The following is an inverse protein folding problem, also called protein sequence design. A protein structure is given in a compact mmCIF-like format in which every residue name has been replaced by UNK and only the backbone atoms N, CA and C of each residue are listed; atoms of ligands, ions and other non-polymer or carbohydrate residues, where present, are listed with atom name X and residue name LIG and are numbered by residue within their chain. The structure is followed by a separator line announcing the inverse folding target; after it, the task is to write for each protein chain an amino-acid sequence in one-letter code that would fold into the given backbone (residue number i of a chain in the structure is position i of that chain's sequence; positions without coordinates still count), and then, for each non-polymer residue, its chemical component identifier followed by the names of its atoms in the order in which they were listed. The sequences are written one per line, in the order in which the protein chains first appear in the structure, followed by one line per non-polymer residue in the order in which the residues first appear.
data_IF_724855261404
#
_entry.id   IF_724855261404
#
_cell.length_a   1.000
_cell.length_b   1.000
_cell.length_c   1.000
_cell.angle_alpha   90.00
_cell.angle_beta   90.00
_cell.angle_gamma   90.00
#
_symmetry.space_group_name_H-M   'P 1'
#
loop_
_entity.id
_entity.type
_entity.pdbx_description
1 polymer ?
#
# COMPACT_ATOMS: atom_id res chain seq x y z
N UNK A 1 -29.39 9.90 -8.70
CA UNK A 1 -28.61 10.43 -8.48
C UNK A 1 -28.09 10.45 -8.76
N UNK A 2 -27.60 10.91 -9.13
CA UNK A 2 -27.49 10.88 -8.98
C UNK A 2 -26.13 11.52 -8.94
N UNK A 3 -26.68 11.88 -8.78
CA UNK A 3 -25.91 12.86 -8.90
C UNK A 3 -25.42 12.47 -7.62
N UNK A 4 -25.20 11.32 -7.47
CA UNK A 4 -24.42 11.21 -6.40
C UNK A 4 -22.74 11.04 -6.98
N UNK A 5 -22.40 11.35 -8.15
CA UNK A 5 -21.43 11.55 -9.14
C UNK A 5 -20.18 12.36 -8.31
N UNK A 6 -19.46 12.52 -7.74
CA UNK A 6 -18.24 13.38 -6.79
C UNK A 6 -18.35 14.25 -7.58
N UNK A 7 -17.71 15.83 -7.57
CA UNK A 7 -16.93 16.40 -8.60
C UNK A 7 -15.38 15.99 -8.86
N UNK A 8 -15.27 16.28 -9.70
CA UNK A 8 -14.43 15.85 -11.20
C UNK A 8 -13.28 16.30 -11.03
N UNK A 9 -12.85 17.12 -9.74
CA UNK A 9 -11.63 18.32 -9.85
C UNK A 9 -10.47 17.48 -9.70
N UNK A 10 -10.75 15.97 -9.48
CA UNK A 10 -9.11 14.99 -9.68
C UNK A 10 -9.35 14.18 -10.92
N UNK A 11 -8.57 13.51 -11.46
CA UNK A 11 -7.86 12.60 -12.11
C UNK A 11 -7.87 10.99 -11.45
N UNK A 12 -9.14 10.75 -11.75
CA UNK A 12 -9.51 8.71 -10.71
C UNK A 12 -8.05 8.22 -11.41
N UNK A 13 -7.55 8.21 -12.31
CA UNK A 13 -6.67 7.12 -12.87
C UNK A 13 -4.97 7.62 -12.02
N UNK A 14 -5.31 8.79 -10.84
CA UNK A 14 -4.16 9.31 -10.47
C UNK A 14 -3.89 8.44 -8.86
N UNK A 15 -5.07 7.80 -8.82
CA UNK A 15 -5.55 7.17 -7.37
C UNK A 15 -4.91 5.52 -7.98
N UNK A 16 -4.74 5.11 -6.53
CA UNK A 16 -4.33 3.32 -6.66
C UNK A 16 -4.50 3.00 -5.12
N UNK A 17 -5.15 1.55 -5.20
CA UNK A 17 -5.07 0.85 -4.16
C UNK A 17 -4.22 -0.24 -3.78
N UNK A 18 -3.71 -0.49 -3.34
CA UNK A 18 -2.30 -1.58 -2.73
C UNK A 18 -2.58 -1.77 -1.43
N UNK A 19 -3.05 -3.35 -1.56
CA UNK A 19 -3.54 -4.19 -0.81
C UNK A 19 -2.12 -5.17 -0.60
N UNK A 20 -2.03 -5.41 0.62
CA UNK A 20 -1.04 -6.33 0.77
C UNK A 20 -1.43 -7.45 1.80
N UNK A 21 -0.66 -8.59 1.77
CA UNK A 21 -1.17 -9.93 2.71
C UNK A 21 0.33 -10.32 3.49
N UNK A 22 0.04 -10.86 4.41
CA UNK A 22 1.04 -11.36 4.94
C UNK A 22 1.04 -13.07 4.23
N UNK A 23 2.62 -13.51 3.93
CA UNK A 23 2.83 -14.87 3.30
C UNK A 23 2.92 -15.79 4.72
N UNK A 24 1.61 -16.75 3.61
CA UNK A 24 1.40 -18.22 4.81
C UNK A 24 2.60 -18.63 5.72
N UNK A 25 4.25 -18.80 4.80
CA UNK A 25 5.04 -19.66 4.93
C UNK A 25 6.04 -18.78 4.90
N UNK A 26 6.59 -17.23 5.26
CA UNK A 26 7.46 -16.40 4.73
C UNK A 26 8.83 -16.82 5.08
N UNK A 27 10.17 -16.63 4.01
CA UNK A 27 11.45 -17.01 3.71
C UNK A 27 12.11 -16.32 5.03
N UNK A 28 13.02 -17.25 5.37
CA UNK A 28 13.88 -16.58 6.74
C UNK A 28 14.97 -15.61 5.35
N UNK A 29 14.99 -14.99 6.10
CA UNK A 29 15.39 -13.39 5.43
C UNK A 29 17.05 -12.79 5.82
N UNK A 30 17.55 -13.63 7.08
CA UNK A 30 18.51 -13.13 7.56
C UNK A 30 17.91 -11.94 8.87
N UNK A 31 16.91 -10.75 8.59
CA UNK A 31 16.50 -9.98 9.66
C UNK A 31 15.42 -9.73 10.33
N UNK A 32 15.37 -9.44 11.18
CA UNK A 32 14.05 -9.54 12.27
C UNK A 32 13.11 -8.81 11.40
N UNK A 33 11.94 -9.14 11.66
CA UNK A 33 10.65 -8.67 11.54
C UNK A 33 10.18 -7.05 11.87
N UNK A 34 11.35 -6.68 13.10
CA UNK A 34 11.08 -5.03 13.63
C UNK A 34 12.08 -4.22 12.23
N UNK A 35 13.28 -4.92 12.26
CA UNK A 35 14.58 -4.29 11.09
C UNK A 35 13.11 -3.98 9.93
N UNK A 36 12.69 -4.91 9.22
CA UNK A 36 11.94 -4.69 7.80
C UNK A 36 10.98 -3.43 8.39
N UNK A 37 10.67 -3.65 9.76
CA UNK A 37 9.33 -2.98 9.63
C UNK A 37 9.84 -1.14 9.73
N UNK A 38 11.22 -0.78 10.34
CA UNK A 38 11.83 0.33 10.01
C UNK A 38 12.20 0.83 8.90
N UNK A 39 12.30 -0.16 7.93
CA UNK A 39 12.50 0.39 6.35
C UNK A 39 11.31 0.32 6.01
N UNK A 40 10.19 -0.25 6.32
CA UNK A 40 8.47 -0.27 6.14
C UNK A 40 7.98 1.89 6.32
N UNK A 41 8.21 2.42 7.51
CA UNK A 41 8.25 3.36 8.07
C UNK A 41 9.00 4.73 7.14
N UNK A 42 10.12 4.18 6.50
CA UNK A 42 11.00 4.84 6.00
C UNK A 42 10.75 5.26 4.70
N UNK A 43 10.08 3.90 4.31
CA UNK A 43 9.16 4.02 2.47
C UNK A 43 8.39 4.69 2.84
N UNK A 44 7.17 4.52 3.65
CA UNK A 44 6.04 5.28 3.75
C UNK A 44 5.83 6.80 4.17
N UNK A 45 7.37 7.24 4.67
CA UNK A 45 7.79 8.60 5.16
C UNK A 45 8.21 9.17 3.96
N UNK A 46 8.63 8.65 2.54
CA UNK A 46 9.69 9.17 1.49
C UNK A 46 7.83 8.65 0.18
N UNK A 47 7.19 8.42 0.43
CA UNK A 47 5.98 8.49 -0.34
C UNK A 47 4.61 9.37 0.28
N UNK A 48 5.22 9.68 1.48
CA UNK A 48 4.30 11.32 2.16
C UNK A 48 5.05 12.16 1.77
N UNK A 49 6.18 12.21 1.98
CA UNK A 49 6.92 13.63 1.42
C UNK A 49 7.11 14.29 0.48
N UNK A 50 6.66 12.81 -1.14
CA UNK A 50 6.84 13.00 -2.52
C UNK A 50 5.18 13.39 -2.43
N UNK A 51 4.33 13.84 -1.73
CA UNK A 51 3.04 13.59 -1.89
C UNK A 51 2.15 12.41 -2.92
N UNK A 52 2.57 11.44 -2.34
CA UNK A 52 2.13 9.92 -3.29
C UNK A 52 1.24 9.51 -2.25
N UNK A 53 1.36 9.27 -0.68
CA UNK A 53 0.75 8.66 -0.35
C UNK A 53 -0.66 9.60 0.41
N UNK A 54 -1.83 8.73 -0.32
CA UNK A 54 -3.09 9.11 0.86
C UNK A 54 -3.59 8.73 1.72
N UNK A 55 -3.51 7.86 2.19
CA UNK A 55 -3.28 7.38 3.42
C UNK A 55 -2.71 5.60 3.59
N UNK A 56 -2.82 4.74 4.98
CA UNK A 56 -2.16 3.73 4.87
C UNK A 56 -2.62 2.90 6.13
N UNK A 57 -2.58 1.90 6.21
CA UNK A 57 -2.79 1.52 7.28
C UNK A 57 -3.02 -0.16 7.05
N UNK A 58 -3.36 -1.06 8.72
CA UNK A 58 -3.56 -2.27 8.97
C UNK A 58 -5.14 -2.87 8.49
N UNK A 59 -5.82 -3.78 7.77
CA UNK A 59 -7.05 -3.61 7.57
C UNK A 59 -7.17 -4.67 9.38
N UNK A 60 -8.95 -4.28 8.98
CA UNK A 60 -9.51 -4.82 10.87
C UNK A 60 -10.31 -5.41 10.20
N UNK A 61 -10.87 -6.37 11.46
CA UNK A 61 -12.43 -6.83 11.09
C UNK A 61 -13.81 -5.91 11.80
N UNK A 62 -14.47 -5.96 12.00
CA UNK A 62 -15.34 -4.98 12.74
C UNK A 62 -15.29 -5.18 14.34
N UNK A 63 -14.53 -5.94 14.86
CA UNK A 63 -14.29 -6.08 16.15
C UNK A 63 -12.89 -4.83 16.46
N UNK A 64 -12.08 -4.72 15.67
CA UNK A 64 -10.61 -4.45 15.59
C UNK A 64 -9.50 -5.10 15.22
N UNK A 65 -10.00 -5.64 15.24
CA UNK A 65 -8.95 -7.09 15.05
C UNK A 65 -8.25 -7.03 14.30
N UNK A 66 -6.68 -6.93 13.87
CA UNK A 66 -5.79 -7.13 12.77
C UNK A 66 -5.82 -8.50 12.10
N UNK A 67 -5.88 -8.69 11.04
CA UNK A 67 -6.27 -10.17 10.56
C UNK A 67 -4.55 -10.15 9.19
N UNK A 68 -4.34 -9.37 9.15
CA UNK A 68 -2.58 -9.98 8.04
C UNK A 68 -2.70 -8.85 7.18
N UNK A 69 -3.78 -8.14 6.75
CA UNK A 69 -4.01 -7.66 5.52
C UNK A 69 -3.12 -5.73 5.83
N UNK A 70 -3.10 -4.91 4.63
CA UNK A 70 -2.61 -3.74 4.50
C UNK A 70 -2.95 -2.99 3.72
N UNK A 71 -3.10 -1.95 3.79
CA UNK A 71 -3.94 -0.73 2.48
C UNK A 71 -2.88 0.13 2.57
N UNK A 72 -2.26 0.21 1.54
CA UNK A 72 -1.74 1.97 1.15
C UNK A 72 -2.39 2.55 -0.16
N UNK A 73 -3.06 3.94 0.01
CA UNK A 73 -3.48 4.14 -1.26
C UNK A 73 -2.76 5.48 -2.04
N UNK A 74 -1.87 4.95 -3.00
CA UNK A 74 -1.54 6.17 -3.50
C UNK A 74 -1.96 7.18 -4.86
N UNK A 75 -1.97 8.25 -4.59
CA UNK A 75 -2.12 9.55 -5.51
C UNK A 75 -1.09 10.03 -5.98
N UNK A 76 -1.30 11.20 -7.29
CA UNK A 76 -0.51 11.46 -7.89
C UNK A 76 0.88 10.47 -8.98
N UNK A 77 0.06 9.19 -9.00
CA UNK A 77 0.81 8.73 -10.11
C UNK A 77 -0.22 7.99 -11.22
N UNK A 78 0.74 8.23 -12.67
CA UNK A 78 -0.24 8.63 -13.38
C UNK A 78 -0.41 7.08 -14.18
N UNK A 79 0.14 5.96 -13.89
CA UNK A 79 0.30 4.67 -14.50
C UNK A 79 -0.22 3.57 -13.53
N UNK A 80 -1.23 2.35 -13.80
CA UNK A 80 -0.86 1.67 -12.98
C UNK A 80 0.68 1.01 -12.62
N UNK A 81 1.74 0.73 -13.88
CA UNK A 81 2.31 0.65 -13.92
C UNK A 81 3.19 1.48 -12.93
N UNK A 82 3.21 2.21 -12.97
CA UNK A 82 4.54 3.31 -12.19
C UNK A 82 3.47 2.83 -10.47
N UNK A 83 2.50 2.85 -9.94
CA UNK A 83 1.80 2.57 -8.78
C UNK A 83 2.64 0.82 -8.40
N UNK A 84 2.63 -0.43 -9.17
CA UNK A 84 3.58 -1.30 -9.28
C UNK A 84 4.75 -1.08 -8.78
N UNK A 85 5.26 -0.41 -9.66
CA UNK A 85 6.70 -0.14 -9.40
C UNK A 85 6.60 0.19 -7.77
N UNK A 86 6.37 1.54 -7.57
CA UNK A 86 6.09 2.17 -6.39
C UNK A 86 6.00 0.87 -5.05
N UNK A 87 4.73 0.20 -5.48
CA UNK A 87 3.95 -0.71 -4.77
C UNK A 87 5.08 -1.84 -4.09
N UNK A 88 5.63 -2.64 -5.28
CA UNK A 88 6.65 -3.99 -5.10
C UNK A 88 7.85 -3.23 -4.75
N UNK A 89 7.68 -1.89 -4.06
CA UNK A 89 9.42 -1.89 -3.62
C UNK A 89 9.29 -1.79 -2.34
N UNK A 90 7.99 -2.47 -1.58
CA UNK A 90 7.34 -2.05 -0.30
C UNK A 90 8.70 -3.36 0.18
N UNK A 91 9.01 -2.72 1.35
CA UNK A 91 10.66 -3.56 2.12
C UNK A 91 9.67 -5.28 1.74
N UNK A 92 8.85 -5.12 2.85
CA UNK A 92 7.77 -6.37 3.22
C UNK A 92 7.68 -7.45 2.00
N UNK A 93 7.34 -6.38 0.91
CA UNK A 93 7.08 -6.98 -0.45
C UNK A 93 8.12 -7.80 -0.82
N UNK A 94 8.92 -6.86 -0.99
CA UNK A 94 10.34 -6.94 -1.59
C UNK A 94 11.16 -8.07 -0.68
N UNK A 95 11.06 -8.57 0.87
CA UNK A 95 11.67 -9.78 0.85
C UNK A 95 11.09 -10.74 0.69
N UNK A 96 9.88 -10.63 0.82
CA UNK A 96 9.07 -11.87 0.57
C UNK A 96 7.96 -12.06 1.10
N UNK A 97 7.92 -11.36 2.56
CA UNK A 97 7.34 -11.76 3.64
C UNK A 97 5.69 -10.92 3.40
N UNK A 98 5.40 -10.21 2.33
CA UNK A 98 4.01 -10.36 1.77
C UNK A 98 3.54 -10.14 0.47
N UNK A 99 2.66 -10.62 0.14
CA UNK A 99 2.24 -10.35 -1.30
C UNK A 99 1.63 -8.71 -1.36
N UNK A 100 1.10 -8.10 -2.83
CA UNK A 100 1.07 -7.23 -3.13
C UNK A 100 0.43 -7.27 -4.40
N UNK A 101 -1.18 -6.51 -4.39
CA UNK A 101 -2.13 -6.18 -5.55
C UNK A 101 -2.43 -4.98 -5.77
N UNK A 102 -2.36 -4.36 -6.78
CA UNK A 102 -2.56 -2.89 -7.49
C UNK A 102 -3.77 -2.84 -8.23
N UNK A 103 -4.83 -2.14 -7.14
CA UNK A 103 -5.78 -1.77 -7.99
C UNK A 103 -6.12 0.23 -8.73
N UNK A 104 -6.90 0.43 -9.64
CA UNK A 104 -6.77 1.49 -10.31
C UNK A 104 -8.72 1.54 -9.90
N UNK A 105 -8.35 3.34 -8.64
CA UNK A 105 -9.23 3.40 -7.94
C UNK A 105 -10.36 4.67 -8.45
#
# INVERSE_FOLDING_TARGET
MSDVSPPRDRDPEYLFVCVSKEVENPPDIGRTREDVHKDHVVFLRDLFDRGLLLGSGPQQDEAGNRYGGAVVILQNVKTIEGAREIAFNEPNVREGLRTMEVFAW
#
